data_IF_608244320507
#
_entry.id   IF_608244320507
#
_cell.length_a   1.000
_cell.length_b   1.000
_cell.length_c   1.000
_cell.angle_alpha   90.00
_cell.angle_beta   90.00
_cell.angle_gamma   90.00
#
_symmetry.space_group_name_H-M   'P 1'
#
loop_
_entity.id
_entity.type
_entity.pdbx_description
1 polymer ?
#
# COMPACT_ATOMS: atom_id res chain seq x y z
N UNK A 1 -27.86 13.57 -25.94
CA UNK A 1 -28.20 12.18 -25.84
C UNK A 1 -26.63 11.89 -24.99
N UNK A 2 -26.88 11.70 -23.49
CA UNK A 2 -25.66 11.05 -22.61
C UNK A 2 -25.52 10.21 -22.97
N UNK A 3 -24.88 9.28 -23.53
CA UNK A 3 -24.59 7.65 -23.45
C UNK A 3 -24.02 7.47 -21.72
N UNK A 4 -25.03 7.00 -21.11
CA UNK A 4 -23.91 6.54 -19.58
C UNK A 4 -23.78 5.29 -19.67
N UNK A 5 -22.10 5.36 -20.44
CA UNK A 5 -21.49 3.90 -20.42
C UNK A 5 -21.84 3.23 -18.79
N UNK A 6 -22.17 1.93 -19.21
CA UNK A 6 -22.74 0.73 -17.91
C UNK A 6 -21.36 0.96 -16.97
N UNK A 7 -21.52 0.93 -15.67
CA UNK A 7 -20.59 0.97 -14.64
C UNK A 7 -19.90 -0.69 -14.82
N UNK A 8 -18.72 -0.49 -15.06
CA UNK A 8 -17.50 -1.76 -15.01
C UNK A 8 -17.74 -2.44 -13.70
N UNK A 9 -17.09 -3.82 -13.49
CA UNK A 9 -16.68 -4.55 -12.06
C UNK A 9 -15.26 -3.51 -12.36
N UNK A 10 -14.49 -3.70 -12.87
CA UNK A 10 -13.42 -2.61 -12.78
C UNK A 10 -13.15 -1.38 -11.96
N UNK A 11 -14.28 -0.84 -12.49
CA UNK A 11 -14.51 1.05 -11.57
C UNK A 11 -14.67 0.81 -10.58
N UNK A 12 -15.48 -0.43 -9.76
CA UNK A 12 -15.96 -0.42 -8.62
C UNK A 12 -14.64 -1.18 -7.87
N UNK A 13 -14.01 -1.84 -8.43
CA UNK A 13 -12.73 -2.77 -7.89
C UNK A 13 -11.54 -1.05 -7.34
N UNK A 14 -11.38 -0.61 -8.84
CA UNK A 14 -10.49 0.43 -8.23
C UNK A 14 -10.93 1.76 -7.56
N UNK A 15 -12.76 1.84 -7.04
CA UNK A 15 -12.84 2.50 -6.23
C UNK A 15 -13.31 1.82 -4.71
N UNK A 16 -13.07 1.13 -4.84
CA UNK A 16 -12.75 -0.06 -3.32
C UNK A 16 -10.81 -0.31 -2.88
N UNK A 17 -10.09 -0.02 -3.72
CA UNK A 17 -8.98 0.49 -3.40
C UNK A 17 -8.52 1.67 -3.38
N UNK A 18 -9.09 2.41 -3.81
CA UNK A 18 -8.72 4.00 -3.62
C UNK A 18 -9.49 4.38 -2.26
N UNK A 19 -10.66 3.73 -1.93
CA UNK A 19 -11.22 3.50 -0.46
C UNK A 19 -9.96 3.13 0.44
N UNK A 20 -9.62 2.29 0.31
CA UNK A 20 -8.80 1.84 1.20
C UNK A 20 -7.35 2.65 1.22
N UNK A 21 -6.96 3.04 0.27
CA UNK A 21 -5.64 4.31 0.36
C UNK A 21 -6.09 5.38 0.88
N UNK A 22 -7.20 5.80 0.54
CA UNK A 22 -7.59 7.32 1.05
C UNK A 22 -7.93 6.92 2.81
N UNK A 23 -8.13 5.73 3.17
CA UNK A 23 -8.46 5.72 4.48
C UNK A 23 -6.99 5.33 5.49
N UNK A 24 -6.17 4.93 4.78
CA UNK A 24 -4.69 5.09 5.16
C UNK A 24 -3.79 6.28 5.41
N UNK A 25 -4.18 6.92 4.06
CA UNK A 25 -3.58 8.38 3.97
C UNK A 25 -4.44 9.23 5.08
N UNK A 26 -5.93 8.96 5.68
CA UNK A 26 -6.43 10.06 6.48
C UNK A 26 -6.01 9.56 7.76
N UNK A 27 -5.68 7.94 8.22
CA UNK A 27 -5.42 7.47 9.71
C UNK A 27 -3.76 8.68 10.11
N UNK A 28 -3.08 8.43 8.76
CA UNK A 28 -1.81 8.93 8.42
C UNK A 28 -2.22 10.78 9.04
N UNK A 29 -2.62 10.93 8.37
CA UNK A 29 -2.75 12.49 8.56
C UNK A 29 -3.47 12.87 9.83
N UNK A 30 -4.17 12.44 10.16
CA UNK A 30 -4.96 12.19 11.99
C UNK A 30 -3.88 12.20 12.94
N UNK A 31 -3.20 11.27 12.60
CA UNK A 31 -1.99 11.26 13.59
C UNK A 31 -1.00 12.41 13.51
N UNK A 32 -0.38 12.73 12.55
CA UNK A 32 0.36 13.65 12.62
C UNK A 32 -0.26 15.11 12.81
N UNK A 33 -2.03 15.61 12.40
CA UNK A 33 -2.71 16.52 13.10
C UNK A 33 -2.79 16.14 14.67
N UNK A 34 -2.82 15.35 15.19
CA UNK A 34 -3.02 15.04 16.64
C UNK A 34 -1.64 15.34 17.57
N UNK A 35 -0.20 15.58 17.00
CA UNK A 35 0.78 15.84 17.56
C UNK A 35 0.35 17.94 17.74
N UNK A 36 -0.68 18.32 17.11
CA UNK A 36 -0.70 19.67 16.96
C UNK A 36 -1.75 20.32 17.77
N UNK A 37 -2.78 19.43 17.69
CA UNK A 37 -4.04 20.12 18.08
C UNK A 37 -4.85 18.29 19.06
N UNK A 38 -5.88 19.21 19.90
CA UNK A 38 -6.33 17.90 21.05
C UNK A 38 -7.39 16.90 20.15
N UNK A 39 -7.99 15.67 21.09
CA UNK A 39 -8.64 15.32 20.60
C UNK A 39 -9.76 15.89 20.31
N UNK A 40 -10.24 16.67 21.34
CA UNK A 40 -11.26 17.55 21.19
C UNK A 40 -11.08 18.80 20.10
N UNK A 41 -10.44 19.50 19.97
CA UNK A 41 -10.37 20.10 18.37
C UNK A 41 -10.16 19.23 17.26
N UNK A 42 -9.43 18.14 17.25
CA UNK A 42 -10.02 17.56 16.03
C UNK A 42 -11.07 16.75 15.67
N UNK A 43 -11.91 16.79 16.63
CA UNK A 43 -13.32 16.20 16.48
C UNK A 43 -14.41 17.40 16.02
N UNK A 44 -14.49 18.38 16.83
CA UNK A 44 -14.96 19.18 16.48
C UNK A 44 -14.67 19.99 14.99
N UNK A 45 -13.37 19.73 14.26
CA UNK A 45 -12.59 20.57 13.45
C UNK A 45 -13.11 19.41 12.03
N UNK A 46 -13.18 18.02 12.31
CA UNK A 46 -13.86 16.72 11.18
C UNK A 46 -15.26 16.60 11.44
N UNK A 47 -16.01 17.72 11.92
CA UNK A 47 -17.26 17.51 12.31
C UNK A 47 -17.53 16.08 12.65
N UNK A 48 -16.98 15.17 13.62
CA UNK A 48 -16.72 13.51 14.35
C UNK A 48 -17.18 13.75 15.76
N UNK A 49 -17.01 12.80 16.20
CA UNK A 49 -17.29 12.55 17.67
C UNK A 49 -16.20 12.58 18.08
N UNK A 50 -15.58 12.95 19.19
CA UNK A 50 -14.38 12.61 20.33
C UNK A 50 -13.84 10.84 20.15
N UNK A 51 -14.97 10.11 20.28
CA UNK A 51 -14.57 8.80 20.79
C UNK A 51 -14.42 8.12 19.34
N UNK A 52 -14.98 8.44 17.95
CA UNK A 52 -14.37 8.40 16.86
C UNK A 52 -13.12 9.06 16.21
N UNK A 53 -13.06 10.20 17.29
CA UNK A 53 -11.23 10.48 16.56
C UNK A 53 -10.13 9.66 17.54
N UNK A 54 -10.47 9.36 18.69
CA UNK A 54 -10.02 7.96 19.70
C UNK A 54 -9.21 7.00 18.95
N UNK A 55 -10.80 5.81 18.65
CA UNK A 55 -10.56 4.98 17.83
C UNK A 55 -9.43 4.85 16.59
N UNK A 56 -9.70 6.17 15.67
CA UNK A 56 -9.19 6.38 14.03
C UNK A 56 -7.62 6.39 14.78
N UNK A 57 -7.20 7.25 15.67
CA UNK A 57 -6.06 7.25 16.24
C UNK A 57 -5.70 6.20 16.81
N UNK A 58 -6.12 5.17 17.45
CA UNK A 58 -5.50 3.65 18.22
C UNK A 58 -5.46 3.43 16.89
N UNK A 59 -6.18 3.02 15.41
CA UNK A 59 -6.16 2.56 14.49
C UNK A 59 -4.64 2.96 13.74
N UNK A 60 -4.63 4.60 13.42
CA UNK A 60 -3.45 4.94 13.28
C UNK A 60 -1.87 5.01 13.73
N UNK A 61 -2.25 4.37 14.78
CA UNK A 61 -0.42 4.09 15.52
C UNK A 61 0.09 3.11 14.85
N UNK A 62 -0.69 2.29 14.19
CA UNK A 62 0.00 0.77 13.52
C UNK A 62 0.16 0.87 12.54
N UNK A 63 -0.35 2.30 11.71
CA UNK A 63 0.12 2.76 10.02
C UNK A 63 1.53 2.62 10.28
N UNK A 64 1.73 2.21 9.18
CA UNK A 64 3.44 3.05 8.98
C UNK A 64 3.33 3.94 8.35
N UNK A 65 4.78 4.91 8.55
CA UNK A 65 4.40 6.14 7.36
C UNK A 65 5.33 5.70 6.60
N UNK A 66 4.61 6.25 5.16
CA UNK A 66 5.09 6.17 3.62
C UNK A 66 6.68 6.61 3.79
N UNK A 67 7.46 6.06 3.27
CA UNK A 67 9.22 6.01 2.98
C UNK A 67 9.27 7.31 2.40
N UNK A 68 10.44 8.39 2.14
CA UNK A 68 10.69 9.38 1.35
C UNK A 68 10.81 8.74 -0.06
N UNK A 69 10.08 9.05 -1.31
CA UNK A 69 9.95 8.74 -2.40
C UNK A 69 9.25 7.45 -2.92
N UNK A 70 8.58 6.86 -1.75
CA UNK A 70 7.87 5.73 -2.00
C UNK A 70 6.37 6.31 -2.40
N UNK A 71 5.66 5.73 -2.50
CA UNK A 71 3.80 6.19 -2.90
C UNK A 71 3.57 5.39 -2.00
N UNK A 72 3.67 4.38 -1.57
CA UNK A 72 3.19 3.57 -0.21
C UNK A 72 3.90 3.23 1.33
N UNK A 73 3.50 2.61 1.64
CA UNK A 73 4.53 2.07 3.26
C UNK A 73 4.93 0.84 3.00
N UNK A 74 4.25 -0.36 2.05
CA UNK A 74 4.91 -1.58 2.04
C UNK A 74 4.47 -1.73 0.36
N UNK A 75 5.01 -2.93 -0.19
CA UNK A 75 4.76 -3.28 -1.68
C UNK A 75 3.54 -3.65 -2.02
N UNK A 76 2.52 -4.09 -0.86
CA UNK A 76 1.32 -4.61 -1.04
C UNK A 76 0.92 -3.10 -1.25
N UNK A 77 0.55 -2.04 -0.50
CA UNK A 77 0.35 -0.41 -0.39
C UNK A 77 0.31 -0.02 -1.62
N UNK A 78 1.48 -0.38 -2.76
CA UNK A 78 2.24 0.64 -3.33
C UNK A 78 1.51 0.23 -4.68
N UNK A 79 0.71 -1.57 -4.74
CA UNK A 79 0.05 -1.95 -5.38
C UNK A 79 -1.53 -1.59 -5.84
N UNK A 80 -1.84 -1.44 -4.29
CA UNK A 80 -3.12 -0.98 -4.19
C UNK A 80 -3.24 0.90 -4.66
N UNK A 81 -2.19 1.36 -4.67
CA UNK A 81 -2.35 2.82 -5.61
C UNK A 81 -2.25 2.87 -6.92
N UNK A 82 -1.35 1.60 -7.58
CA UNK A 82 -1.54 1.14 -8.72
C UNK A 82 -3.36 1.01 -9.43
N UNK A 83 -4.00 -0.38 -8.02
CA UNK A 83 -4.95 -0.64 -8.31
C UNK A 83 -6.20 0.43 -8.84
N UNK A 84 -6.33 1.11 -8.08
CA UNK A 84 -6.60 3.10 -7.44
C UNK A 84 -6.58 3.66 -8.32
N UNK A 85 -5.56 3.49 -9.52
CA UNK A 85 -5.06 4.75 -10.37
C UNK A 85 -4.17 5.65 -10.08
N UNK A 86 -4.00 5.63 -8.92
CA UNK A 86 -2.68 6.97 -8.33
C UNK A 86 -1.87 6.56 -8.66
N UNK A 87 -0.93 5.48 -9.20
CA UNK A 87 -0.03 5.67 -9.98
C UNK A 87 0.15 4.93 -11.27
N UNK A 88 1.12 5.33 -11.97
CA UNK A 88 0.84 4.46 -13.09
C UNK A 88 1.83 3.11 -13.03
N UNK A 89 2.04 2.21 -14.06
CA UNK A 89 2.55 0.93 -14.70
C UNK A 89 4.00 1.13 -14.41
N UNK A 90 4.30 2.44 -14.36
CA UNK A 90 6.43 2.77 -14.95
C UNK A 90 6.43 2.85 -13.40
N UNK A 91 6.16 3.63 -12.74
CA UNK A 91 6.13 3.92 -11.09
C UNK A 91 5.89 3.12 -10.45
N UNK A 92 4.83 2.67 -10.27
CA UNK A 92 5.30 1.21 -9.57
C UNK A 92 6.21 0.20 -9.81
N UNK A 93 6.64 0.04 -11.22
CA UNK A 93 7.71 -0.89 -11.69
C UNK A 93 8.72 -0.55 -10.97
N UNK A 94 9.31 0.84 -10.66
CA UNK A 94 10.11 1.80 -10.28
C UNK A 94 10.48 1.60 -9.05
N UNK A 95 9.12 1.73 -7.95
CA UNK A 95 9.41 2.13 -6.79
C UNK A 95 9.26 0.36 -6.26
N UNK A 96 8.44 -0.73 -6.63
CA UNK A 96 8.73 -1.89 -6.38
C UNK A 96 10.57 -2.65 -6.38
N UNK A 97 10.88 -2.10 -7.86
CA UNK A 97 12.06 -2.46 -7.94
C UNK A 97 12.86 -2.19 -6.77
N UNK A 98 12.60 -1.08 -6.33
CA UNK A 98 13.93 -0.50 -5.30
C UNK A 98 13.31 -0.36 -3.90
N UNK A 99 12.51 -1.29 -3.62
CA UNK A 99 11.72 -0.96 -2.22
C UNK A 99 12.50 -2.06 -1.49
N UNK A 100 12.48 -1.35 -0.13
CA UNK A 100 13.93 -1.58 1.18
C UNK A 100 12.91 -3.11 1.47
N UNK A 101 12.76 -4.37 0.49
CA UNK A 101 12.34 -5.49 1.14
C UNK A 101 13.15 -6.25 2.51
N UNK A 102 12.14 -6.65 2.86
CA UNK A 102 12.90 -7.58 4.46
C UNK A 102 13.49 -8.32 4.20
N UNK A 103 14.77 -9.14 4.48
CA UNK A 103 15.37 -10.13 4.20
C UNK A 103 14.45 -11.53 4.13
N UNK A 104 14.14 -12.13 3.29
CA UNK A 104 13.16 -13.48 3.37
C UNK A 104 13.78 -14.37 4.37
N UNK A 105 13.05 -14.91 5.36
CA UNK A 105 13.79 -15.37 6.46
C UNK A 105 14.35 -17.21 5.50
N UNK A 106 15.32 -17.56 5.87
CA UNK A 106 15.28 -18.60 5.47
C UNK A 106 15.03 -19.80 5.81
N UNK A 107 13.65 -20.27 5.58
CA UNK A 107 13.05 -21.67 6.23
C UNK A 107 13.66 -22.73 6.23
N UNK A 108 13.98 -23.50 6.90
CA UNK A 108 14.88 -24.89 6.68
C UNK A 108 14.16 -25.78 6.61
N UNK A 109 12.49 -25.59 5.58
CA UNK A 109 12.09 -26.66 5.38
C UNK A 109 10.65 -27.07 6.14
N UNK A 110 10.39 -27.06 7.29
CA UNK A 110 9.62 -27.23 8.83
C UNK A 110 9.41 -26.51 9.52
N UNK A 111 8.96 -25.12 9.27
CA UNK A 111 8.62 -24.01 10.44
C UNK A 111 7.16 -23.94 9.20
N UNK A 112 5.97 -24.32 9.29
CA UNK A 112 4.73 -23.87 8.93
C UNK A 112 3.91 -22.69 9.55
N UNK A 113 4.71 -22.29 10.64
CA UNK A 113 4.47 -20.52 10.96
C UNK A 113 5.77 -20.10 10.62
N UNK A 114 5.52 -19.55 9.24
CA UNK A 114 6.42 -18.26 9.08
C UNK A 114 5.50 -16.89 9.48
N UNK A 115 5.93 -16.52 10.29
CA UNK A 115 5.37 -15.28 10.97
C UNK A 115 5.63 -14.64 9.26
N UNK A 116 4.50 -14.05 9.14
CA UNK A 116 3.88 -12.91 8.30
C UNK A 116 4.41 -11.76 8.77
N UNK A 117 5.77 -12.33 7.67
CA UNK A 117 6.42 -10.60 8.05
C UNK A 117 6.31 -9.73 6.79
N UNK A 118 5.68 -8.86 7.48
CA UNK A 118 5.70 -7.68 6.29
C UNK A 118 7.00 -7.15 5.66
N UNK A 119 6.71 -6.50 4.19
CA UNK A 119 7.40 -5.32 3.33
C UNK A 119 8.48 -6.76 2.82
N UNK A 120 7.97 -8.05 2.29
CA UNK A 120 9.09 -9.31 1.28
C UNK A 120 8.49 -8.84 0.17
N UNK A 121 9.08 -9.48 -0.65
CA UNK A 121 8.93 -10.20 -2.02
C UNK A 121 7.89 -10.97 -2.42
N UNK A 122 7.24 -11.33 -1.37
CA UNK A 122 5.83 -12.24 -1.24
C UNK A 122 4.91 -11.41 -1.28
N UNK A 123 4.45 -9.89 -1.11
CA UNK A 123 4.06 -9.00 -1.07
C UNK A 123 3.84 -8.61 -1.64
N UNK A 124 4.68 -9.18 -3.27
CA UNK A 124 4.16 -8.24 -4.69
C UNK A 124 3.77 -9.82 -5.34
N UNK A 125 3.72 -11.00 -4.78
CA UNK A 125 2.94 -12.18 -4.79
C UNK A 125 1.19 -11.90 -4.41
N UNK A 126 1.40 -11.87 -3.23
CA UNK A 126 -0.03 -11.57 -2.83
C UNK A 126 -0.92 -10.63 -3.81
N UNK A 127 -0.58 -9.12 -4.02
CA UNK A 127 -0.37 -8.82 -5.00
C UNK A 127 -1.54 -8.62 -6.21
N UNK A 128 -0.70 -10.19 -7.04
CA UNK A 128 -1.15 -10.69 -8.10
C UNK A 128 -2.27 -11.90 -7.67
N UNK A 129 -2.14 -12.17 -6.59
CA UNK A 129 -3.41 -13.12 -6.50
C UNK A 129 -4.43 -12.52 -5.74
N UNK A 130 -4.45 -11.33 -4.94
CA UNK A 130 -5.85 -10.20 -4.85
C UNK A 130 -5.87 -9.51 -6.45
N UNK A 131 -4.94 -10.02 -7.75
CA UNK A 131 -5.19 -9.03 -8.81
C UNK A 131 -5.58 -7.81 -8.39
N UNK A 132 -4.36 -6.83 -7.61
CA UNK A 132 -3.44 -5.66 -7.85
C UNK A 132 -3.01 -5.20 -8.95
N UNK A 133 -2.41 -6.76 -9.65
CA UNK A 133 -1.32 -6.37 -11.17
C UNK A 133 -1.37 -7.77 -11.69
N UNK A 134 -1.31 -7.26 -12.61
CA UNK A 134 -1.64 -8.47 -13.70
C UNK A 134 0.08 -9.37 -13.85
N UNK A 135 -0.20 -10.98 -14.47
CA UNK A 135 0.95 -11.22 -14.52
C UNK A 135 1.91 -10.87 -14.96
N UNK A 136 2.18 -9.85 -16.10
CA UNK A 136 3.06 -9.05 -16.79
C UNK A 136 3.86 -8.15 -16.13
N UNK A 137 2.67 -7.55 -15.21
CA UNK A 137 3.19 -6.62 -14.57
C UNK A 137 4.37 -7.26 -12.95
N UNK A 138 3.55 -8.36 -12.43
CA UNK A 138 4.60 -9.48 -11.49
C UNK A 138 5.92 -9.73 -12.33
N UNK A 139 5.92 -9.85 -13.61
CA UNK A 139 7.16 -10.53 -13.83
C UNK A 139 7.92 -9.45 -14.29
N UNK A 140 7.62 -8.29 -14.53
CA UNK A 140 8.72 -7.10 -15.43
C UNK A 140 9.12 -6.48 -13.45
N UNK A 141 8.20 -6.69 -12.57
CA UNK A 141 8.94 -6.12 -11.33
C UNK A 141 9.98 -7.16 -10.79
N UNK A 142 9.51 -8.74 -10.49
CA UNK A 142 10.43 -9.30 -10.22
C UNK A 142 11.89 -9.75 -11.24
N UNK A 143 11.77 -9.06 -12.63
CA UNK A 143 13.09 -8.76 -13.31
C UNK A 143 13.60 -7.84 -13.23
N UNK A 144 12.83 -6.88 -12.75
CA UNK A 144 13.95 -5.41 -12.32
C UNK A 144 14.46 -5.52 -10.90
N UNK A 145 13.78 -6.18 -10.19
CA UNK A 145 14.20 -6.30 -8.89
C UNK A 145 15.49 -7.09 -8.79
N UNK A 146 15.63 -8.56 -9.68
CA UNK A 146 16.53 -8.93 -9.96
C UNK A 146 17.77 -8.25 -10.52
N UNK A 147 17.74 -7.62 -11.33
CA UNK A 147 18.86 -6.58 -12.17
C UNK A 147 19.54 -5.88 -11.17
N UNK A 148 18.39 -5.19 -9.73
CA UNK A 148 18.68 -4.26 -9.01
C UNK A 148 19.40 -5.02 -8.07
N UNK A 149 19.32 -5.85 -7.95
CA UNK A 149 20.18 -7.12 -7.08
C UNK A 149 21.42 -7.46 -7.44
N UNK A 150 21.59 -7.77 -8.73
CA UNK A 150 22.77 -8.11 -9.12
C UNK A 150 23.61 -6.85 -8.95
N UNK A 151 23.27 -5.63 -9.39
CA UNK A 151 24.60 -4.59 -9.89
C UNK A 151 25.32 -5.01 -11.28
N UNK A 152 25.90 -3.80 -11.55
CA UNK A 152 26.90 -4.52 -12.60
C UNK A 152 28.06 -5.08 -12.45
N UNK A 153 28.33 -6.43 -12.50
CA UNK A 153 29.07 -7.40 -12.54
C UNK A 153 30.42 -6.40 -13.16
N UNK A 154 31.50 -6.47 -12.05
CA UNK A 154 32.61 -5.77 -12.36
C UNK A 154 33.71 -6.92 -13.30
#
# INVERSE_FOLDING_TARGET
MTVIEPVSVEQVRRLRHRQVVDRLDELRSLRRLSATMSQTALAKALAITQPTVNSALKRAQHIPDVPEGFSGASPYEIAERYAAGLIDREQLIYELARFPYAPTPTTDGYDWLTADVPNTVGDVGDALDDGLIDEDTYVAIQQRITDHRQGPRP
#
